data_IF_289743108761
#
_entry.id   IF_289743108761
#
_cell.length_a   1.000
_cell.length_b   1.000
_cell.length_c   1.000
_cell.angle_alpha   90.00
_cell.angle_beta   90.00
_cell.angle_gamma   90.00
#
_symmetry.space_group_name_H-M   'P 1'
#
loop_
_entity.id
_entity.type
_entity.pdbx_description
1 polymer ?
#
# COMPACT_ATOMS: atom_id res chain seq x y z
N UNK A 1 -4.25 -31.40 25.85
CA UNK A 1 -2.87 -31.16 24.82
C UNK A 1 -3.99 -30.76 23.15
N UNK A 2 -5.04 -31.48 23.12
CA UNK A 2 -5.09 -31.58 21.54
C UNK A 2 -5.50 -30.23 20.99
N UNK A 3 -6.55 -29.15 21.82
CA UNK A 3 -7.19 -27.84 21.97
C UNK A 3 -5.29 -27.29 22.48
N UNK A 4 -4.53 -27.26 22.70
CA UNK A 4 -3.47 -26.30 22.82
C UNK A 4 -2.45 -26.63 21.62
N UNK A 5 -2.51 -27.56 21.62
CA UNK A 5 -2.10 -27.69 19.92
C UNK A 5 -3.01 -27.75 18.29
N UNK A 6 -4.12 -27.30 18.61
CA UNK A 6 -4.99 -26.87 17.34
C UNK A 6 -5.10 -25.52 18.14
N UNK A 7 -4.94 -24.60 18.77
CA UNK A 7 -4.68 -23.10 19.07
C UNK A 7 -3.54 -22.51 18.66
N UNK A 8 -2.40 -23.29 18.73
CA UNK A 8 -1.15 -22.96 18.54
C UNK A 8 -0.50 -23.40 16.70
N UNK A 9 -1.45 -23.99 16.13
CA UNK A 9 -1.22 -24.34 14.53
C UNK A 9 -2.36 -23.44 13.94
N UNK A 10 -3.60 -22.76 14.55
CA UNK A 10 -4.12 -21.64 14.00
C UNK A 10 -3.53 -20.85 14.39
N UNK A 11 -2.46 -19.87 15.32
CA UNK A 11 -1.75 -19.12 15.14
C UNK A 11 -1.08 -18.86 14.98
N UNK A 12 0.18 -20.67 13.70
CA UNK A 12 0.89 -20.58 13.48
C UNK A 12 0.35 -20.02 11.68
N UNK A 13 -0.44 -20.79 11.68
CA UNK A 13 -1.66 -20.46 10.53
C UNK A 13 -2.21 -18.81 9.96
N UNK A 14 -2.48 -18.65 11.07
CA UNK A 14 -3.44 -16.66 10.95
C UNK A 14 -1.85 -15.69 11.10
N UNK A 15 -0.87 -16.42 11.43
CA UNK A 15 0.58 -15.27 11.30
C UNK A 15 1.12 -15.57 10.03
N UNK A 16 1.27 -17.39 9.30
CA UNK A 16 1.80 -17.61 8.13
C UNK A 16 1.28 -16.72 7.03
N UNK A 17 -0.42 -16.67 7.05
CA UNK A 17 -1.21 -15.39 6.25
C UNK A 17 -0.66 -14.48 6.29
N UNK A 18 -1.11 -13.66 7.79
CA UNK A 18 -0.66 -12.10 7.82
C UNK A 18 0.84 -12.13 7.06
N UNK A 19 1.32 -13.08 7.23
CA UNK A 19 3.51 -12.95 6.95
C UNK A 19 3.41 -12.56 5.17
N UNK A 20 2.48 -13.83 4.40
CA UNK A 20 2.53 -14.04 2.97
C UNK A 20 1.50 -13.27 1.98
N UNK A 21 0.36 -12.54 2.85
CA UNK A 21 -0.58 -11.52 2.63
C UNK A 21 0.64 -10.28 2.77
N UNK A 22 1.48 -9.69 3.24
CA UNK A 22 1.81 -8.61 3.32
C UNK A 22 3.29 -8.72 1.95
N UNK A 23 4.02 -10.09 2.11
CA UNK A 23 4.84 -9.89 0.92
C UNK A 23 4.38 -10.35 -0.20
N UNK A 24 3.09 -10.14 -0.51
CA UNK A 24 2.61 -9.81 -1.97
C UNK A 24 2.31 -8.34 -1.85
N UNK A 25 2.16 -7.65 -0.63
CA UNK A 25 2.08 -5.93 -1.08
C UNK A 25 3.46 -5.78 -2.32
N UNK A 26 3.04 -4.87 -3.29
CA UNK A 26 3.61 -4.32 -3.96
C UNK A 26 4.13 -3.00 -3.43
N UNK A 27 2.74 -1.89 -2.72
CA UNK A 27 3.22 -0.93 -2.65
C UNK A 27 2.28 -0.01 -1.86
N UNK A 28 1.84 0.22 -0.38
CA UNK A 28 0.88 0.70 0.56
C UNK A 28 1.28 2.25 0.57
N UNK A 29 -0.07 2.92 0.05
CA UNK A 29 0.24 4.56 0.42
C UNK A 29 -0.85 4.70 1.43
N UNK A 30 -0.83 5.63 2.50
CA UNK A 30 -1.66 5.79 3.41
C UNK A 30 -1.76 7.49 3.12
N UNK A 31 -3.17 8.00 2.88
CA UNK A 31 -3.88 9.36 2.63
C UNK A 31 -4.17 9.75 3.98
N UNK A 32 -3.94 11.47 4.55
CA UNK A 32 -4.02 12.00 5.38
C UNK A 32 -4.69 13.24 5.17
N UNK A 33 -5.68 13.84 5.00
CA UNK A 33 -5.74 15.31 5.22
C UNK A 33 -5.10 15.62 3.42
N UNK A 34 -5.86 15.03 2.43
CA UNK A 34 -5.43 15.14 1.17
C UNK A 34 -3.53 14.85 0.89
N UNK A 35 -3.13 14.83 2.24
CA UNK A 35 -1.69 14.23 1.75
C UNK A 35 -1.40 13.07 1.50
N UNK A 36 -0.51 12.36 0.85
CA UNK A 36 -0.34 11.52 0.38
C UNK A 36 1.43 10.69 0.89
N UNK A 37 1.38 9.77 1.46
CA UNK A 37 2.56 8.92 2.47
C UNK A 37 3.10 7.75 1.66
N UNK A 38 3.88 7.20 1.05
CA UNK A 38 4.39 5.60 0.57
C UNK A 38 4.47 5.30 2.22
N UNK A 39 3.77 4.50 2.85
CA UNK A 39 4.24 3.56 3.87
C UNK A 39 5.36 2.53 3.29
N UNK A 40 5.35 2.03 2.50
CA UNK A 40 5.63 0.59 1.98
C UNK A 40 5.87 0.60 0.30
N UNK A 41 7.06 -0.42 0.24
CA UNK A 41 6.83 -0.50 -1.91
C UNK A 41 7.54 0.78 -2.21
N UNK A 42 7.23 0.64 -3.82
CA UNK A 42 7.43 1.58 -4.70
C UNK A 42 6.55 1.99 -5.42
N UNK A 43 6.39 3.19 -5.40
CA UNK A 43 5.18 3.85 -6.18
C UNK A 43 5.70 4.31 -7.28
N UNK A 44 5.59 3.99 -8.97
CA UNK A 44 6.24 4.19 -10.00
C UNK A 44 5.75 5.74 -10.15
N UNK A 45 6.33 6.75 -10.82
CA UNK A 45 6.01 8.43 -10.67
C UNK A 45 5.15 8.84 -11.34
N UNK A 46 5.21 8.03 -12.12
CA UNK A 46 3.63 8.80 -12.89
C UNK A 46 2.30 8.54 -11.76
N UNK A 47 2.20 7.18 -11.23
CA UNK A 47 1.38 6.56 -10.90
C UNK A 47 0.76 6.95 -9.53
N UNK A 48 2.14 7.57 -9.16
CA UNK A 48 2.65 8.63 -7.45
C UNK A 48 2.23 9.94 -8.06
N UNK A 49 1.80 10.71 -9.43
CA UNK A 49 1.47 11.59 -9.49
C UNK A 49 -0.38 11.87 -9.56
N UNK A 50 -0.50 10.78 -10.24
CA UNK A 50 -2.15 10.11 -10.04
C UNK A 50 -2.70 10.07 -9.02
N UNK A 51 -2.10 9.68 -8.05
CA UNK A 51 -2.26 9.40 -6.59
C UNK A 51 -2.68 10.23 -5.83
N UNK A 52 -2.02 11.41 -5.77
CA UNK A 52 -1.33 12.86 -5.46
C UNK A 52 -2.95 13.64 -5.89
N UNK A 53 -2.62 13.71 -7.05
CA UNK A 53 -3.52 14.50 -7.65
C UNK A 53 -5.60 13.86 -7.57
N UNK A 54 -5.34 12.68 -7.28
CA UNK A 54 -6.93 11.81 -7.27
C UNK A 54 -7.02 12.24 -5.66
N UNK A 55 -6.11 12.22 -4.32
CA UNK A 55 -6.50 12.47 -3.31
C UNK A 55 -6.93 14.05 -3.41
N UNK A 56 -6.04 15.04 -3.48
CA UNK A 56 -6.40 16.38 -3.56
C UNK A 56 -7.60 16.87 -4.48
N UNK A 57 -8.09 16.24 -5.52
CA UNK A 57 -9.24 16.70 -5.84
C UNK A 57 -10.24 16.09 -5.55
N UNK A 58 -10.68 14.70 -4.88
CA UNK A 58 -11.49 14.14 -4.19
C UNK A 58 -11.28 14.49 -2.40
N UNK A 59 -10.80 15.56 -2.07
CA UNK A 59 -10.26 15.65 -0.92
C UNK A 59 -10.56 14.76 -0.03
N UNK A 60 -9.90 13.59 -0.07
CA UNK A 60 -9.87 12.46 0.94
C UNK A 60 -9.14 12.91 2.15
N UNK A 61 -10.24 12.25 2.87
CA UNK A 61 -9.98 12.73 4.71
C UNK A 61 -9.04 12.06 5.03
N UNK A 62 -9.27 10.77 4.97
CA UNK A 62 -8.49 9.07 5.88
C UNK A 62 -8.89 8.17 4.71
N UNK A 63 -7.89 7.72 3.99
CA UNK A 63 -7.50 6.35 3.20
C UNK A 63 -6.15 5.51 3.24
N UNK A 64 -6.42 4.19 2.83
CA UNK A 64 -5.33 3.79 2.45
C UNK A 64 -5.56 2.90 1.13
N UNK A 65 -4.53 2.83 0.36
CA UNK A 65 -4.38 2.32 -0.92
C UNK A 65 -3.22 1.47 -1.05
N UNK A 66 -3.43 0.22 -1.07
CA UNK A 66 -2.27 -1.00 -1.12
C UNK A 66 -2.88 -1.36 -2.43
N UNK A 67 -1.57 -1.93 -3.40
CA UNK A 67 -1.49 -2.37 -4.43
C UNK A 67 -1.19 -3.93 -3.90
N UNK A 68 -1.41 -5.09 -4.15
CA UNK A 68 -1.03 -6.67 -4.00
C UNK A 68 -1.30 -7.27 -5.15
N UNK A 69 -0.09 -8.05 -5.34
CA UNK A 69 -0.12 -9.59 -6.35
C UNK A 69 -0.98 -10.61 -6.18
N UNK A 70 -2.06 -10.67 -7.27
CA UNK A 70 -3.20 -11.47 -6.59
C UNK A 70 -3.55 -12.40 -8.44
N UNK A 71 -3.23 -13.76 -8.44
CA UNK A 71 -3.04 -14.43 -9.66
C UNK A 71 -2.39 -13.81 -10.64
N UNK A 72 -1.18 -13.28 -10.31
CA UNK A 72 0.36 -12.54 -11.55
C UNK A 72 -0.65 -11.20 -12.15
N UNK A 73 -1.63 -10.20 -11.63
CA UNK A 73 -1.84 -9.56 -11.43
C UNK A 73 -1.54 -8.77 -10.45
N UNK A 74 -1.45 -7.07 -10.86
CA UNK A 74 -1.48 -5.96 -9.76
C UNK A 74 -3.03 -5.97 -9.16
N UNK A 75 -3.65 -6.19 -8.02
CA UNK A 75 -5.01 -5.15 -7.52
C UNK A 75 -4.64 -5.19 -6.58
N UNK A 76 -5.86 -3.92 -6.82
CA UNK A 76 -5.95 -2.83 -6.29
C UNK A 76 -6.86 -2.84 -4.29
N UNK A 77 -6.34 -2.69 -3.67
CA UNK A 77 -7.60 -2.56 -1.93
C UNK A 77 -7.56 -1.61 -1.30
N UNK A 78 -8.25 -0.39 -1.55
CA UNK A 78 -8.51 0.84 -0.63
C UNK A 78 -9.28 0.49 0.27
N UNK A 79 -9.15 1.07 1.75
CA UNK A 79 -9.53 1.15 2.88
C UNK A 79 -9.85 2.83 2.89
N UNK A 80 -11.17 3.33 3.28
CA UNK A 80 -11.97 4.31 3.34
C UNK A 80 -12.01 5.82 2.32
N UNK A 81 -11.76 5.00 1.25
CA UNK A 81 -12.23 5.45 0.20
C UNK A 81 -13.10 5.04 -0.70
N UNK A 82 -13.87 6.12 -1.16
CA UNK A 82 -15.32 6.02 -2.06
C UNK A 82 -14.77 5.42 -3.19
N UNK A 83 -15.55 4.25 -3.45
CA UNK A 83 -15.53 2.71 -4.53
C UNK A 83 -15.70 3.42 -6.22
N UNK A 84 -16.25 4.34 -6.41
CA UNK A 84 -16.12 5.09 -7.50
C UNK A 84 -14.58 5.65 -7.88
N UNK A 85 -13.90 6.83 -6.77
CA UNK A 85 -12.56 6.70 -6.72
C UNK A 85 -11.50 5.71 -6.56
N UNK A 86 -11.84 4.59 -6.26
CA UNK A 86 -10.94 3.16 -6.30
C UNK A 86 -11.05 2.46 -7.56
N UNK A 87 -12.15 2.77 -8.40
CA UNK A 87 -12.72 2.08 -9.99
C UNK A 87 -11.53 2.76 -10.22
N UNK A 88 -11.91 4.15 -10.84
CA UNK A 88 -10.61 4.90 -11.27
C UNK A 88 -9.04 4.35 -10.99
N UNK A 89 -9.01 4.80 -9.84
CA UNK A 89 -7.64 4.54 -9.67
C UNK A 89 -7.07 3.12 -10.03
N UNK A 90 -8.23 1.95 -10.40
CA UNK A 90 -8.08 0.71 -10.42
C UNK A 90 -7.61 0.64 -12.23
N UNK A 91 -8.41 1.28 -12.93
CA UNK A 91 -8.11 1.72 -14.13
C UNK A 91 -6.53 2.11 -14.15
N UNK A 92 -5.92 2.89 -13.61
CA UNK A 92 -4.63 3.80 -14.20
C UNK A 92 -3.69 2.66 -13.48
N UNK A 93 -4.09 1.98 -12.57
CA UNK A 93 -2.60 0.35 -12.09
C UNK A 93 -2.66 -0.18 -13.66
N UNK A 94 -4.46 -0.89 -13.91
CA UNK A 94 -4.15 -1.91 -15.23
C UNK A 94 -3.33 -1.06 -16.39
N UNK A 95 -3.78 0.44 -16.82
CA UNK A 95 -3.10 1.25 -17.77
C UNK A 95 -1.57 1.05 -17.27
N UNK A 96 -0.81 1.34 -16.64
CA UNK A 96 0.45 1.49 -15.50
C UNK A 96 1.23 -0.12 -16.38
N UNK A 97 0.48 -1.06 -15.87
CA UNK A 97 1.11 -2.60 -15.71
C UNK A 97 2.14 -2.88 -14.65
N UNK A 98 2.17 -4.24 -14.47
CA UNK A 98 2.93 -4.86 -13.52
C UNK A 98 4.77 -4.65 -13.93
N UNK A 99 4.72 -4.25 -15.25
CA UNK A 99 6.45 -4.31 -15.41
C UNK A 99 6.44 -3.05 -15.05
N UNK A 100 5.88 -1.70 -14.92
CA UNK A 100 6.47 -0.77 -14.57
C UNK A 100 6.39 -0.53 -13.14
N UNK A 101 5.96 -1.17 -11.88
CA UNK A 101 6.12 -2.00 -10.73
C UNK A 101 7.33 -2.52 -10.74
N UNK A 102 7.54 -3.46 -11.49
CA UNK A 102 8.76 -4.16 -11.43
C UNK A 102 9.78 -3.55 -12.00
N UNK A 103 9.47 -2.91 -12.22
CA UNK A 103 10.96 -1.67 -13.24
C UNK A 103 11.12 -0.59 -11.88
N UNK A 104 10.22 -0.30 -11.56
CA UNK A 104 10.12 1.03 -10.78
C UNK A 104 10.74 0.69 -9.43
N UNK A 105 10.43 -0.67 -9.13
CA UNK A 105 11.35 -0.85 -7.88
C UNK A 105 13.00 -1.09 -8.22
N UNK A 106 13.89 -0.51 -9.08
CA UNK A 106 15.15 -0.27 -8.95
C UNK A 106 15.57 1.31 -9.21
N UNK A 107 14.32 2.57 -9.48
CA UNK A 107 14.34 3.33 -9.35
C UNK A 107 13.98 4.43 -8.08
N UNK A 108 14.80 4.21 -7.17
CA UNK A 108 14.51 4.79 -5.80
C UNK A 108 13.79 6.41 -6.26
N UNK A 109 12.49 5.92 -5.28
CA UNK A 109 12.50 7.01 -4.39
C UNK A 109 13.35 8.46 -3.64
N UNK A 110 13.14 9.30 -4.13
CA UNK A 110 14.49 10.44 -4.16
C UNK A 110 14.14 11.28 -3.16
N UNK A 111 14.02 10.78 -2.25
CA UNK A 111 13.59 11.44 -1.08
C UNK A 111 13.55 10.68 0.46
N UNK A 112 14.66 10.93 0.80
CA UNK A 112 15.16 10.26 2.54
C UNK A 112 14.08 9.42 3.45
N UNK A 113 13.54 8.08 3.04
CA UNK A 113 12.80 7.66 3.37
C UNK A 113 12.55 7.63 4.89
N UNK A 114 11.58 8.07 5.42
CA UNK A 114 11.27 8.34 7.29
C UNK A 114 11.39 7.20 7.67
N UNK A 115 12.10 7.01 8.84
CA UNK A 115 11.70 5.55 9.90
C UNK A 115 10.72 4.74 9.92
N UNK A 116 9.19 5.79 9.97
CA UNK A 116 7.82 4.98 10.03
C UNK A 116 7.89 4.67 8.50
N UNK A 117 8.61 4.53 7.07
CA UNK A 117 8.44 3.86 5.97
C UNK A 117 9.19 2.45 5.57
N UNK A 118 10.61 3.06 6.24
CA UNK A 118 11.36 2.09 6.67
C UNK A 118 10.72 0.37 7.28
N UNK A 119 10.17 1.21 8.29
CA UNK A 119 9.58 -0.03 9.55
C UNK A 119 8.14 -0.63 8.61
N UNK A 120 7.25 0.38 7.99
CA UNK A 120 6.38 0.43 7.00
C UNK A 120 4.95 0.49 8.18
N UNK A 121 5.44 1.09 9.21
CA UNK A 121 4.53 1.94 10.10
C UNK A 121 3.76 2.83 9.79
N UNK A 122 2.68 2.92 9.52
CA UNK A 122 2.14 4.24 8.87
C UNK A 122 1.51 4.85 10.09
N UNK A 123 1.43 5.01 11.16
CA UNK A 123 1.50 6.26 12.51
C UNK A 123 2.54 6.84 12.90
N UNK A 124 3.64 5.56 12.73
CA UNK A 124 5.34 6.41 13.31
C UNK A 124 5.82 6.91 11.74
N UNK A 125 4.98 6.83 10.54
CA UNK A 125 5.38 7.70 9.40
C UNK A 125 4.76 8.82 9.14
N UNK A 126 3.48 9.12 9.82
CA UNK A 126 2.67 10.15 10.15
C UNK A 126 3.52 10.66 11.09
N UNK A 127 3.97 10.78 12.36
CA UNK A 127 4.75 11.12 13.53
C UNK A 127 5.89 11.65 12.55
N UNK A 128 6.43 11.49 11.89
CA UNK A 128 8.18 11.28 11.64
C UNK A 128 8.21 12.55 9.90
N UNK A 129 6.50 12.26 9.63
CA UNK A 129 6.15 13.63 8.36
C UNK A 129 6.04 14.58 8.82
N UNK A 130 5.69 14.73 10.00
CA UNK A 130 5.56 16.28 10.36
C UNK A 130 6.74 17.12 9.97
N UNK A 131 6.17 18.63 9.60
CA UNK A 131 6.95 19.30 8.65
C UNK A 131 8.28 20.27 9.76
#
# INVERSE_FOLDING_TARGET
MPLLMLAVALLVFGVGYLVVSRANELFCVSIRDGVCLVIRGNVPPKLWRELVTTAQVNRIDRGTIRAVKEGGAARLVTDGIAPEITQRLRNSIGSAGLNAMRLGSASGSNGARNLGQILGIAWLAWMLQRP
#
